data_IF_045401334942
#
_entry.id   IF_045401334942
#
_cell.length_a   1.000
_cell.length_b   1.000
_cell.length_c   1.000
_cell.angle_alpha   90.00
_cell.angle_beta   90.00
_cell.angle_gamma   90.00
#
_symmetry.space_group_name_H-M   'P 1'
#
loop_
_entity.id
_entity.type
_entity.pdbx_description
1 polymer ?
#
# COMPACT_ATOMS: atom_id res chain seq x y z
N UNK A 1 -37.28 17.11 -18.75
CA UNK A 1 -35.51 16.46 -18.78
C UNK A 1 -34.87 17.64 -17.54
N UNK A 2 -34.66 16.10 -16.68
CA UNK A 2 -34.03 17.47 -15.40
C UNK A 2 -33.04 16.72 -14.64
N UNK A 3 -31.47 17.33 -15.16
CA UNK A 3 -29.96 16.73 -15.27
C UNK A 3 -29.91 16.01 -13.60
N UNK A 4 -30.04 14.63 -12.73
CA UNK A 4 -29.35 14.79 -11.73
C UNK A 4 -28.30 14.99 -11.61
N UNK A 5 -27.66 16.10 -11.05
CA UNK A 5 -26.53 16.03 -10.37
C UNK A 5 -26.01 14.80 -9.49
N UNK A 6 -25.19 13.92 -9.94
CA UNK A 6 -24.61 13.07 -9.27
C UNK A 6 -23.72 13.66 -8.48
N UNK A 7 -23.84 13.62 -7.24
CA UNK A 7 -23.39 13.77 -6.25
C UNK A 7 -21.96 12.99 -5.70
N UNK A 8 -20.73 13.60 -6.07
CA UNK A 8 -19.09 12.90 -5.65
C UNK A 8 -19.77 12.11 -4.39
N UNK A 9 -19.63 10.96 -4.47
CA UNK A 9 -19.29 9.76 -3.62
C UNK A 9 -18.63 9.82 -3.05
N UNK A 10 -18.38 10.53 -1.46
CA UNK A 10 -18.35 10.36 -0.26
C UNK A 10 -16.68 8.94 -0.49
N UNK A 11 -16.02 9.30 -1.04
CA UNK A 11 -14.66 8.18 -0.95
C UNK A 11 -14.09 8.28 0.19
N UNK A 12 -14.31 7.38 1.29
CA UNK A 12 -13.60 7.21 2.42
C UNK A 12 -11.95 7.42 2.27
N UNK A 13 -11.60 8.56 2.94
CA UNK A 13 -10.15 9.29 2.74
C UNK A 13 -8.69 8.40 3.46
N UNK A 14 -9.42 7.49 4.21
CA UNK A 14 -8.36 7.19 4.91
C UNK A 14 -7.78 5.41 4.41
N UNK A 15 -8.34 5.52 3.56
CA UNK A 15 -7.94 3.99 3.06
C UNK A 15 -7.34 4.26 1.09
N UNK A 16 -7.37 5.67 0.71
CA UNK A 16 -6.95 6.23 -0.30
C UNK A 16 -5.60 5.84 -0.34
N UNK A 17 -5.13 5.66 -1.41
CA UNK A 17 -3.58 6.15 -1.72
C UNK A 17 -3.23 7.72 -1.42
N UNK A 18 -3.54 8.67 -1.83
CA UNK A 18 -3.48 9.92 -1.48
C UNK A 18 -3.14 9.99 0.55
N UNK A 19 -3.86 9.34 1.48
CA UNK A 19 -3.95 9.16 2.58
C UNK A 19 -2.96 8.35 3.09
N UNK A 20 -2.31 7.30 2.20
CA UNK A 20 -1.09 6.45 2.52
C UNK A 20 0.28 7.21 2.13
N UNK A 21 -0.03 7.54 1.57
CA UNK A 21 1.13 8.19 0.88
C UNK A 21 1.90 9.65 1.31
N UNK A 22 0.98 10.17 2.09
CA UNK A 22 1.62 11.42 3.24
C UNK A 22 2.55 10.89 4.07
N UNK A 23 2.33 9.57 4.83
CA UNK A 23 2.86 9.27 5.50
C UNK A 23 4.75 9.26 5.37
N UNK A 24 5.09 8.91 4.09
CA UNK A 24 6.02 8.18 3.67
C UNK A 24 6.80 9.90 2.59
N UNK A 25 7.70 10.07 3.44
CA UNK A 25 8.79 11.07 3.11
C UNK A 25 9.11 11.61 1.19
N UNK A 26 8.98 12.35 0.71
CA UNK A 26 9.72 12.25 -0.80
C UNK A 26 11.19 11.80 -0.59
N UNK A 27 11.68 11.09 -1.63
CA UNK A 27 12.85 10.25 -1.69
C UNK A 27 13.42 10.58 -3.02
N UNK A 28 14.46 11.06 -3.76
CA UNK A 28 14.86 10.58 -4.92
C UNK A 28 15.47 10.15 -5.64
N UNK A 29 15.52 8.61 -5.32
CA UNK A 29 16.18 7.32 -5.81
C UNK A 29 14.77 6.70 -5.77
N UNK A 30 14.49 6.11 -7.69
CA UNK A 30 13.40 5.50 -8.32
C UNK A 30 13.80 4.12 -8.20
N UNK A 31 12.77 3.62 -8.13
CA UNK A 31 12.22 2.04 -8.18
C UNK A 31 11.92 1.90 -6.46
N UNK A 32 12.34 -0.16 -6.17
CA UNK A 32 11.10 -0.11 -4.79
C UNK A 32 12.52 0.32 -3.85
N UNK A 33 12.01 0.98 -2.93
CA UNK A 33 12.92 0.98 -1.55
C UNK A 33 12.02 -0.19 -0.16
N UNK A 34 13.16 -0.26 0.37
CA UNK A 34 12.35 -0.33 1.64
C UNK A 34 12.43 0.53 2.94
N UNK A 35 11.46 0.40 3.62
CA UNK A 35 11.47 1.49 5.20
C UNK A 35 11.15 0.25 6.14
N UNK A 36 11.19 0.63 7.59
CA UNK A 36 10.14 0.07 7.97
C UNK A 36 9.89 1.29 9.10
N UNK A 37 8.50 0.90 9.35
CA UNK A 37 7.97 1.97 10.45
C UNK A 37 7.69 1.47 11.38
N UNK A 38 6.72 2.21 12.59
CA UNK A 38 6.70 2.08 13.71
C UNK A 38 4.90 2.56 13.98
N UNK A 39 4.21 1.98 14.18
CA UNK A 39 2.56 2.66 14.19
C UNK A 39 2.33 2.31 15.96
N UNK A 40 2.00 3.33 16.20
CA UNK A 40 1.15 3.34 17.68
C UNK A 40 1.93 3.65 18.53
N UNK A 41 1.86 3.82 20.21
CA UNK A 41 2.44 5.01 21.34
C UNK A 41 3.36 3.87 21.22
N UNK A 42 4.24 4.97 22.33
CA UNK A 42 5.56 4.03 22.33
C UNK A 42 5.09 2.66 23.91
N UNK A 43 5.64 1.02 23.20
CA UNK A 43 5.81 0.39 24.06
C UNK A 43 4.54 -0.45 23.61
N UNK A 44 3.65 -0.02 22.49
CA UNK A 44 2.76 -0.82 22.32
C UNK A 44 2.62 -0.68 20.86
N UNK A 45 3.93 -0.72 19.77
CA UNK A 45 3.62 0.32 18.59
C UNK A 45 3.69 -1.20 17.81
N UNK A 46 3.03 -1.65 16.75
CA UNK A 46 2.97 -2.66 15.24
C UNK A 46 4.41 -2.18 14.84
N UNK A 47 5.09 -2.62 14.02
CA UNK A 47 6.36 -2.81 13.23
C UNK A 47 5.83 -2.87 11.91
N UNK A 48 5.68 -2.32 11.31
CA UNK A 48 5.42 -2.40 9.59
C UNK A 48 6.27 -2.79 8.74
N UNK A 49 7.21 -3.42 8.13
CA UNK A 49 7.89 -3.48 6.76
C UNK A 49 7.02 -2.95 5.41
N UNK A 50 7.62 -1.70 4.99
CA UNK A 50 6.99 -1.33 3.85
C UNK A 50 8.17 -1.54 2.37
N UNK A 51 7.42 -2.13 1.19
CA UNK A 51 8.34 -1.37 -0.09
C UNK A 51 7.39 -0.49 -0.91
N UNK A 52 8.09 0.38 -1.09
CA UNK A 52 8.13 2.09 -1.68
C UNK A 52 8.21 1.94 -3.16
N UNK A 53 7.14 2.04 -3.74
CA UNK A 53 8.03 1.80 -6.05
C UNK A 53 7.93 3.75 -5.90
N UNK A 54 8.94 3.67 -6.56
CA UNK A 54 8.94 4.73 -6.54
C UNK A 54 9.23 5.28 -8.61
N UNK A 55 8.41 6.36 -8.90
CA UNK A 55 8.90 6.78 -10.30
C UNK A 55 10.16 7.15 -10.78
N UNK A 56 10.78 7.41 -11.90
CA UNK A 56 12.12 7.62 -12.08
C UNK A 56 11.77 9.59 -11.87
N UNK A 57 11.47 10.06 -11.05
CA UNK A 57 11.17 11.60 -10.39
C UNK A 57 11.15 11.36 -9.01
N UNK A 58 11.14 10.46 -8.59
CA UNK A 58 11.41 9.89 -6.89
C UNK A 58 9.66 9.79 -6.10
N UNK A 59 8.67 10.28 -7.44
CA UNK A 59 7.65 10.21 -6.63
C UNK A 59 6.73 9.22 -6.55
N UNK A 60 6.36 8.78 -5.10
CA UNK A 60 5.69 7.29 -4.54
C UNK A 60 4.75 7.12 -5.59
N UNK A 61 4.02 5.73 -6.07
CA UNK A 61 3.55 5.30 -7.41
C UNK A 61 2.69 3.99 -6.66
N UNK A 62 3.67 3.35 -5.82
CA UNK A 62 3.39 1.80 -5.06
C UNK A 62 3.48 2.03 -3.34
N UNK A 63 2.85 1.04 -2.59
CA UNK A 63 3.11 0.92 -1.10
C UNK A 63 2.82 -0.65 -1.49
N UNK A 64 3.82 -1.17 -0.52
CA UNK A 64 3.41 -2.46 0.18
C UNK A 64 3.84 -2.72 1.34
N UNK A 65 2.60 -2.91 2.29
CA UNK A 65 3.11 -3.12 3.80
C UNK A 65 2.87 -4.56 4.18
N UNK A 66 3.78 -4.75 4.91
CA UNK A 66 4.12 -6.00 4.85
C UNK A 66 4.19 -5.92 6.81
N UNK A 67 3.29 -6.80 7.59
CA UNK A 67 3.16 -7.01 8.65
C UNK A 67 3.92 -8.52 9.70
N UNK A 68 4.62 -8.26 10.39
CA UNK A 68 5.54 -9.19 10.58
C UNK A 68 5.13 -9.78 11.79
N UNK A 69 4.29 -8.73 12.66
CA UNK A 69 3.61 -10.24 13.87
C UNK A 69 2.10 -9.32 13.98
N UNK A 70 1.45 -10.23 14.38
CA UNK A 70 0.01 -9.49 14.70
C UNK A 70 0.24 -8.21 15.12
N UNK A 71 -1.21 -7.40 14.65
CA UNK A 71 -1.53 -6.04 15.17
C UNK A 71 -3.04 -5.99 15.05
N UNK A 72 -3.57 -4.81 16.09
CA UNK A 72 -4.64 -4.90 15.55
C UNK A 72 -5.21 -3.95 14.24
N UNK A 73 -5.04 -4.46 13.63
CA UNK A 73 -5.58 -3.89 11.88
C UNK A 73 -5.03 -5.51 11.20
N UNK A 74 -3.88 -6.27 11.09
CA UNK A 74 -3.49 -7.56 10.15
C UNK A 74 -3.32 -8.24 11.38
N UNK A 75 -3.17 -9.51 10.48
CA UNK A 75 -2.38 -10.67 11.52
C UNK A 75 -1.38 -10.77 10.57
N UNK A 76 -0.32 -11.50 11.00
CA UNK A 76 1.35 -11.66 11.08
C UNK A 76 1.28 -12.23 9.88
N UNK A 77 2.18 -11.72 8.75
CA UNK A 77 2.14 -12.40 7.22
C UNK A 77 1.17 -11.53 6.44
N UNK A 78 0.58 -10.55 6.82
CA UNK A 78 -0.46 -10.04 5.69
C UNK A 78 0.77 -9.10 5.02
N UNK A 79 -0.43 -8.61 3.82
CA UNK A 79 0.10 -7.76 3.26
C UNK A 79 -1.11 -7.12 2.61
N UNK A 80 -0.36 -5.82 2.61
CA UNK A 80 -1.67 -4.12 2.23
C UNK A 80 -0.92 -3.76 0.83
N UNK A 81 -1.19 -4.11 -0.45
CA UNK A 81 -1.11 -3.07 -1.40
C UNK A 81 -2.30 -2.03 -1.86
N UNK A 82 -1.41 -0.57 -1.58
CA UNK A 82 -1.62 0.49 -2.72
C UNK A 82 -0.68 0.93 -3.70
N UNK A 83 -1.86 1.13 -5.10
CA UNK A 83 -1.41 1.37 -6.27
C UNK A 83 -2.05 3.24 -6.54
N UNK A 84 -1.05 4.27 -6.91
CA UNK A 84 -1.94 5.40 -7.41
C UNK A 84 -2.77 4.73 -8.23
N UNK A 85 -4.07 5.80 -8.18
CA UNK A 85 -5.27 5.23 -9.11
C UNK A 85 -4.95 5.69 -10.65
N UNK A 86 -3.84 6.95 -10.97
CA UNK A 86 -3.38 7.20 -11.89
C UNK A 86 -2.33 5.82 -12.55
N UNK A 87 -1.68 5.34 -12.28
CA UNK A 87 -0.73 4.34 -12.51
C UNK A 87 -1.06 2.78 -12.37
N UNK A 88 -2.56 2.70 -12.14
CA UNK A 88 -2.89 1.29 -12.36
C UNK A 88 -2.42 0.88 -13.72
N UNK A 89 -2.48 -0.83 -13.94
CA UNK A 89 -2.10 -1.68 -14.72
C UNK A 89 -0.84 -0.82 -15.04
N UNK A 90 0.09 -0.96 -14.72
CA UNK A 90 1.55 -0.79 -15.09
C UNK A 90 2.50 -1.66 -14.57
N UNK A 91 2.05 -2.47 -13.59
CA UNK A 91 2.86 -3.48 -13.24
C UNK A 91 3.55 -2.98 -12.00
N UNK A 92 3.25 -2.51 -11.84
CA UNK A 92 3.81 -2.32 -9.90
C UNK A 92 3.38 -2.49 -8.50
N UNK A 93 2.24 -3.16 -8.48
CA UNK A 93 1.76 -3.80 -7.66
C UNK A 93 2.30 -5.50 -7.80
N UNK A 94 2.53 -5.73 -9.37
CA UNK A 94 3.33 -7.40 -9.29
C UNK A 94 4.70 -7.17 -8.90
N UNK A 95 5.32 -5.85 -9.40
CA UNK A 95 6.52 -5.55 -9.26
C UNK A 95 6.75 -5.80 -7.48
N UNK A 96 5.93 -4.45 -6.94
CA UNK A 96 5.91 -4.79 -5.63
C UNK A 96 5.68 -6.43 -4.97
N UNK A 97 4.70 -7.52 -4.93
CA UNK A 97 4.65 -8.46 -4.98
C UNK A 97 5.96 -9.24 -4.84
N UNK A 98 6.13 -9.38 -6.19
CA UNK A 98 7.53 -10.66 -6.49
C UNK A 98 8.45 -9.58 -5.59
N UNK A 99 8.82 -8.64 -5.24
CA UNK A 99 10.02 -8.43 -4.30
C UNK A 99 9.21 -8.84 -2.60
N UNK A 100 8.10 -8.93 -2.30
CA UNK A 100 7.40 -9.27 -1.29
C UNK A 100 7.90 -10.67 -1.04
N UNK A 101 8.13 -11.79 -2.07
CA UNK A 101 7.64 -12.81 -1.85
C UNK A 101 9.30 -13.65 -2.09
N UNK A 102 10.11 -12.54 -2.46
CA UNK A 102 11.20 -12.81 -2.29
C UNK A 102 12.15 -12.72 -1.15
N UNK A 103 11.34 -11.53 -0.52
CA UNK A 103 12.09 -10.95 1.15
C UNK A 103 11.86 -12.06 2.40
N UNK A 104 9.90 -12.22 2.13
CA UNK A 104 9.03 -12.90 3.53
C UNK A 104 8.65 -14.07 2.53
N UNK A 105 8.24 -14.72 4.00
CA UNK A 105 7.43 -16.19 3.90
C UNK A 105 6.16 -15.59 3.58
N UNK A 106 5.51 -14.97 2.56
CA UNK A 106 3.85 -14.79 3.01
C UNK A 106 3.30 -16.37 2.01
N UNK A 107 2.58 -16.54 3.05
CA UNK A 107 0.93 -17.06 2.15
C UNK A 107 0.14 -16.34 1.43
N UNK A 108 -0.05 -16.72 0.19
CA UNK A 108 -1.16 -16.09 -0.46
C UNK A 108 -2.21 -16.79 -0.36
N UNK A 109 -2.33 -18.00 0.39
CA UNK A 109 -3.82 -18.15 0.76
C UNK A 109 -4.56 -17.51 2.00
N UNK A 110 -3.95 -16.77 3.09
CA UNK A 110 -4.73 -16.22 3.74
C UNK A 110 -4.53 -14.44 3.50
N UNK A 111 -4.65 -14.26 1.81
CA UNK A 111 -4.52 -13.08 1.80
C UNK A 111 -6.56 -12.57 1.07
N UNK A 112 -6.28 -11.37 1.52
CA UNK A 112 -7.70 -10.86 0.89
C UNK A 112 -7.94 -9.56 0.19
N UNK A 113 -8.29 -9.83 -1.47
CA UNK A 113 -8.26 -9.30 -2.40
C UNK A 113 -9.63 -8.20 -2.87
N UNK A 114 -9.16 -6.93 -2.93
CA UNK A 114 -10.46 -6.16 -3.46
C UNK A 114 -10.68 -6.75 -4.40
N UNK A 115 -12.00 -6.09 -4.61
CA UNK A 115 -12.62 -6.39 -5.99
C UNK A 115 -11.98 -5.45 -6.71
N UNK A 116 -11.22 -4.47 -6.87
CA UNK A 116 -10.24 -3.62 -7.82
C UNK A 116 -8.82 -3.97 -7.77
N UNK A 117 -8.72 -5.51 -7.10
CA UNK A 117 -7.32 -5.75 -7.20
C UNK A 117 -7.04 -7.16 -7.88
N UNK A 118 -8.63 -7.65 -7.99
CA UNK A 118 -8.70 -8.59 -8.72
C UNK A 118 -8.72 -8.81 -10.44
N UNK A 119 -8.86 -7.69 -11.32
CA UNK A 119 -9.04 -7.54 -12.55
C UNK A 119 -8.19 -6.75 -13.08
#
# INVERSE_FOLDING_TARGET
MSERMMTPGYRSTVFSFESKARQYAFRDTPGINYERHAEGPLGAHTVIDCLLWRDEAGLLRGILNYYPTDSRWERQGAVNVFVDPDCRRRGIAAALIVEALARWPIDLQQQRYSAAGWR
#
